data_IF_199826277662
#
_entry.id   IF_199826277662
#
_cell.length_a   1.000
_cell.length_b   1.000
_cell.length_c   1.000
_cell.angle_alpha   90.00
_cell.angle_beta   90.00
_cell.angle_gamma   90.00
#
_symmetry.space_group_name_H-M   'P 1'
#
loop_
_entity.id
_entity.type
_entity.pdbx_description
1 polymer ?
#
# COMPACT_ATOMS: atom_id res chain seq x y z
N UNK A 1 23.89 -19.91 2.66
CA UNK A 1 23.48 -18.58 2.03
C UNK A 1 22.53 -18.33 3.72
N UNK A 2 22.70 -17.34 3.84
CA UNK A 2 22.22 -16.43 5.12
C UNK A 2 20.62 -16.69 4.98
N UNK A 3 20.15 -16.94 6.08
CA UNK A 3 18.54 -16.95 6.38
C UNK A 3 17.26 -15.72 6.52
N UNK A 4 17.11 -15.30 5.64
CA UNK A 4 15.97 -13.67 6.07
C UNK A 4 15.07 -13.95 7.26
N UNK A 5 14.93 -13.49 8.42
CA UNK A 5 13.62 -13.86 9.55
C UNK A 5 13.22 -12.71 9.65
N UNK A 6 12.35 -12.30 9.99
CA UNK A 6 11.06 -11.55 10.01
C UNK A 6 10.19 -11.78 11.23
N UNK A 7 9.47 -11.10 12.11
CA UNK A 7 8.64 -11.22 12.91
C UNK A 7 7.16 -11.07 12.21
N UNK A 8 7.36 -10.87 11.03
CA UNK A 8 5.82 -10.11 10.43
C UNK A 8 5.96 -10.52 9.12
N UNK A 9 5.39 -11.56 8.01
CA UNK A 9 5.09 -11.53 6.65
C UNK A 9 4.01 -10.81 6.34
N UNK A 10 4.18 -9.49 5.28
CA UNK A 10 2.42 -9.29 4.90
C UNK A 10 2.83 -9.82 3.07
N UNK A 11 2.12 -10.25 2.89
CA UNK A 11 1.60 -11.12 1.46
C UNK A 11 0.73 -9.63 0.79
N UNK A 12 1.33 -8.88 -0.10
CA UNK A 12 1.03 -8.23 -1.04
C UNK A 12 1.61 -6.96 -0.89
N UNK A 13 1.70 -5.99 -1.51
CA UNK A 13 1.88 -4.34 -1.18
C UNK A 13 0.69 -3.58 -1.86
N UNK A 14 -0.53 -4.06 -1.72
CA UNK A 14 -1.18 -2.91 -2.29
C UNK A 14 -1.93 -2.06 -1.24
N UNK A 15 -3.11 -1.90 -1.24
CA UNK A 15 -3.71 -1.15 -0.25
C UNK A 15 -3.36 -1.38 0.82
N UNK A 16 -4.14 -2.32 1.50
CA UNK A 16 -3.83 -3.24 2.79
C UNK A 16 -2.94 -3.79 3.33
N UNK A 17 -1.93 -3.94 2.32
CA UNK A 17 -0.61 -4.30 2.76
C UNK A 17 0.47 -3.19 3.05
N UNK A 18 -0.12 -2.03 2.44
CA UNK A 18 0.97 -0.88 2.87
C UNK A 18 0.25 -0.27 3.62
N UNK A 19 -0.89 -0.33 3.93
CA UNK A 19 -1.55 -0.06 5.24
C UNK A 19 -1.06 -0.47 6.28
N UNK A 20 -0.94 -2.12 6.35
CA UNK A 20 -0.50 -3.13 7.66
C UNK A 20 0.73 -2.58 8.13
N UNK A 21 1.73 -2.33 6.86
CA UNK A 21 2.91 -1.95 7.43
C UNK A 21 3.55 -1.06 7.82
N UNK A 22 2.19 -0.02 7.24
CA UNK A 22 2.90 1.13 8.35
C UNK A 22 2.18 1.43 10.13
N UNK A 23 1.09 0.74 9.87
CA UNK A 23 0.88 0.24 11.30
C UNK A 23 2.51 -0.14 12.06
N UNK A 24 2.31 -1.31 11.09
CA UNK A 24 3.49 -2.06 12.18
C UNK A 24 4.94 -1.26 12.59
N UNK A 25 5.41 -0.28 11.28
CA UNK A 25 6.19 0.51 11.89
C UNK A 25 5.74 1.46 12.80
N UNK A 26 4.83 2.28 12.90
CA UNK A 26 4.53 3.49 14.21
C UNK A 26 4.06 2.31 15.29
N UNK A 27 3.37 1.77 15.74
CA UNK A 27 2.53 0.86 16.61
C UNK A 27 3.64 -0.57 17.02
N UNK A 28 4.79 -0.79 16.72
CA UNK A 28 5.34 -1.47 16.69
C UNK A 28 6.55 -2.13 16.50
N UNK A 29 7.24 -0.96 16.91
CA UNK A 29 8.72 -0.05 16.16
C UNK A 29 9.88 -1.31 16.40
N UNK A 30 9.82 -2.65 17.32
CA UNK A 30 10.46 -3.07 17.40
C UNK A 30 10.71 -4.42 16.95
N UNK A 31 9.12 -4.56 16.09
CA UNK A 31 8.52 -5.60 15.32
C UNK A 31 9.84 -5.59 13.70
N UNK A 32 10.16 -6.47 13.64
CA UNK A 32 10.97 -6.66 12.04
C UNK A 32 9.89 -6.99 11.33
N UNK A 33 9.41 -6.53 10.04
CA UNK A 33 8.51 -7.38 8.90
C UNK A 33 8.89 -6.90 7.29
N UNK A 34 8.35 -7.78 6.78
CA UNK A 34 8.64 -7.49 5.15
C UNK A 34 7.37 -7.88 3.92
N UNK A 35 7.08 -7.06 3.33
CA UNK A 35 6.20 -6.82 2.26
C UNK A 35 6.79 -7.96 1.25
N UNK A 36 6.02 -9.08 0.69
CA UNK A 36 6.40 -10.10 -0.05
C UNK A 36 5.26 -9.30 -1.41
N UNK A 37 5.90 -9.28 -2.29
CA UNK A 37 5.18 -8.56 -3.75
C UNK A 37 5.70 -9.40 -5.10
N UNK A 38 4.43 -10.34 -5.77
CA UNK A 38 5.18 -10.87 -6.44
C UNK A 38 5.04 -10.12 -7.87
N UNK A 39 4.99 -9.13 -8.03
CA UNK A 39 5.10 -8.38 -9.60
C UNK A 39 6.08 -6.83 -8.87
N UNK A 40 6.94 -6.49 -10.01
CA UNK A 40 7.99 -5.98 -9.65
C UNK A 40 7.64 -4.09 -9.26
N UNK A 41 6.37 -4.28 -9.05
CA UNK A 41 5.86 -2.97 -8.25
C UNK A 41 4.94 -2.90 -7.06
N UNK A 42 5.05 -1.95 -6.76
CA UNK A 42 3.85 -2.11 -5.45
C UNK A 42 2.20 -1.63 -6.05
N UNK A 43 1.68 -1.65 -5.31
CA UNK A 43 0.00 -1.09 -5.79
C UNK A 43 -0.99 -1.89 -6.25
N UNK A 44 -1.03 -3.65 -5.92
CA UNK A 44 -1.69 -4.71 -6.02
C UNK A 44 -2.47 -4.31 -7.07
N UNK A 45 -3.90 -4.40 -6.90
CA UNK A 45 -5.21 -4.48 -7.80
C UNK A 45 -5.05 -3.29 -8.74
N UNK A 46 -4.35 -1.94 -8.21
CA UNK A 46 -4.23 -0.54 -9.05
C UNK A 46 -3.25 -0.38 -10.13
N UNK A 47 -2.33 -1.44 -9.53
CA UNK A 47 -1.13 -1.65 -10.53
C UNK A 47 -1.33 -2.57 -11.67
N UNK A 48 -1.98 -3.67 -11.11
CA UNK A 48 -2.58 -4.76 -12.29
C UNK A 48 -3.19 -4.31 -13.19
N UNK A 49 -4.53 -3.55 -13.10
CA UNK A 49 -5.76 -3.31 -13.55
C UNK A 49 -5.44 -1.57 -14.52
N UNK A 50 -4.99 -1.43 -15.70
CA UNK A 50 -4.69 -0.39 -16.12
C UNK A 50 -5.57 -0.08 -17.19
N UNK A 51 -6.82 -0.47 -17.28
CA UNK A 51 -7.46 -0.49 -18.31
C UNK A 51 -8.30 0.91 -18.52
N UNK A 52 -8.69 1.89 -19.50
CA UNK A 52 -9.72 3.08 -19.04
C UNK A 52 -11.08 3.23 -18.42
N UNK A 53 -11.02 3.49 -17.71
CA UNK A 53 -12.28 3.77 -16.77
C UNK A 53 -12.11 2.88 -15.63
N UNK A 54 -11.34 1.93 -15.47
CA UNK A 54 -11.07 1.69 -13.47
C UNK A 54 -11.13 2.63 -12.74
N UNK A 55 -11.57 2.84 -12.19
CA UNK A 55 -12.49 3.24 -10.50
C UNK A 55 -12.50 2.40 -9.28
N UNK A 56 -12.54 2.95 -8.35
CA UNK A 56 -13.15 2.52 -7.16
C UNK A 56 -14.52 2.08 -7.48
N UNK A 57 -15.03 1.34 -6.80
CA UNK A 57 -16.19 0.82 -6.90
C UNK A 57 -16.77 1.76 -5.49
N UNK A 58 -15.76 2.03 -4.73
CA UNK A 58 -16.03 2.29 -2.89
C UNK A 58 -16.24 3.85 -2.76
N UNK A 59 -16.73 4.51 -2.35
CA UNK A 59 -15.85 5.62 -1.71
C UNK A 59 -14.43 5.44 -1.24
N UNK A 60 -13.64 6.80 -1.68
CA UNK A 60 -12.08 6.52 -1.25
C UNK A 60 -12.00 7.22 0.18
N UNK A 61 -13.21 8.56 0.97
CA UNK A 61 -13.06 9.21 2.09
C UNK A 61 -13.53 7.52 3.36
N UNK A 62 -13.93 6.64 2.85
CA UNK A 62 -14.34 5.33 3.60
C UNK A 62 -13.05 4.19 3.08
N UNK A 63 -12.51 4.28 1.44
CA UNK A 63 -11.43 3.48 1.90
C UNK A 63 -9.97 3.90 2.05
N UNK A 64 -9.90 5.28 2.12
CA UNK A 64 -8.78 5.48 2.71
C UNK A 64 -7.96 5.15 4.10
N UNK A 65 -6.95 5.48 4.19
CA UNK A 65 -6.00 5.57 5.49
C UNK A 65 -6.25 6.04 6.22
N UNK A 66 -6.61 6.21 7.52
CA UNK A 66 -7.17 7.07 8.59
C UNK A 66 -6.20 7.99 9.00
N UNK A 67 -4.79 7.28 8.95
CA UNK A 67 -3.46 8.27 8.96
C UNK A 67 -3.35 9.26 8.00
N UNK A 68 -3.87 9.06 6.57
CA UNK A 68 -3.64 9.79 5.67
C UNK A 68 -5.18 9.47 4.71
N UNK A 69 -5.65 10.93 5.33
CA UNK A 69 -6.90 11.35 4.84
C UNK A 69 -6.96 11.40 3.16
N UNK A 70 -7.83 10.86 2.54
CA UNK A 70 -8.81 11.05 0.99
C UNK A 70 -8.71 12.64 0.81
N UNK A 71 -7.66 13.54 -0.02
CA UNK A 71 -7.62 14.49 -0.06
C UNK A 71 -8.45 14.88 -1.43
N UNK A 72 -8.69 14.16 -2.80
CA UNK A 72 -8.84 14.55 -3.48
C UNK A 72 -10.30 14.59 -3.83
N UNK A 73 -10.72 15.73 -4.59
CA UNK A 73 -11.92 15.98 -4.91
C UNK A 73 -12.96 15.01 -5.16
N UNK A 74 -13.08 13.88 -5.77
CA UNK A 74 -13.32 12.76 -6.46
C UNK A 74 -13.58 11.93 -5.07
N UNK A 75 -14.66 11.67 -4.82
CA UNK A 75 -15.31 10.57 -3.96
C UNK A 75 -14.52 8.70 -4.27
N UNK A 76 -15.32 8.78 -5.53
CA UNK A 76 -14.86 7.76 -6.36
C UNK A 76 -13.54 8.28 -7.03
N UNK A 77 -12.76 7.34 -6.98
CA UNK A 77 -11.27 7.72 -7.56
C UNK A 77 -11.25 7.15 -8.83
N UNK A 78 -10.52 7.06 -9.80
CA UNK A 78 -9.81 6.44 -10.91
C UNK A 78 -8.73 5.68 -10.31
N UNK A 79 -8.20 4.81 -10.98
CA UNK A 79 -7.14 3.63 -10.43
C UNK A 79 -6.02 4.32 -10.74
N UNK A 80 -5.59 5.52 -11.40
CA UNK A 80 -4.23 6.12 -11.85
C UNK A 80 -4.10 6.94 -9.91
N UNK A 81 -5.04 8.00 -9.75
CA UNK A 81 -5.66 8.85 -8.22
C UNK A 81 -4.72 7.45 -7.21
N UNK A 82 -5.77 6.34 -7.35
CA UNK A 82 -5.75 5.31 -5.75
C UNK A 82 -3.88 5.03 -6.15
N UNK A 83 -3.36 4.50 -7.46
CA UNK A 83 -2.28 4.17 -7.15
C UNK A 83 -1.09 5.34 -6.86
N UNK A 84 -1.32 6.43 -7.04
CA UNK A 84 -0.48 7.11 -6.84
C UNK A 84 -0.54 7.71 -5.23
N UNK A 85 -1.64 7.61 -4.80
CA UNK A 85 -2.29 7.56 -3.25
C UNK A 85 -1.56 5.94 -2.44
N UNK A 86 -1.34 5.29 -3.25
CA UNK A 86 -0.63 4.09 -2.68
C UNK A 86 1.01 4.23 -2.32
N UNK A 87 1.54 4.74 -3.11
CA UNK A 87 2.81 5.05 -3.42
C UNK A 87 3.27 5.82 -2.90
N UNK A 88 2.71 7.52 -2.87
CA UNK A 88 3.24 8.36 -1.84
C UNK A 88 3.09 7.97 -0.45
N UNK A 89 1.87 6.77 -0.01
CA UNK A 89 1.88 6.42 1.47
C UNK A 89 3.23 5.33 1.68
N UNK A 90 3.55 4.45 0.37
CA UNK A 90 4.88 4.16 0.72
C UNK A 90 6.03 4.53 0.62
N UNK A 91 6.09 5.88 0.14
CA UNK A 91 7.01 6.70 -0.24
C UNK A 91 7.76 7.77 1.40
N UNK A 92 6.18 8.15 1.72
CA UNK A 92 6.18 8.80 2.97
C UNK A 92 6.50 8.39 4.62
N UNK A 93 6.36 7.22 4.09
CA UNK A 93 6.68 6.11 5.39
C UNK A 93 8.06 5.15 5.05
N UNK A 94 8.54 5.73 4.01
CA UNK A 94 9.77 4.59 3.97
C UNK A 94 9.64 2.90 3.89
N UNK A 95 8.66 2.54 3.28
CA UNK A 95 8.33 1.73 2.93
C UNK A 95 8.68 0.57 1.97
N UNK A 96 9.32 1.20 0.99
CA UNK A 96 9.99 0.60 -0.16
C UNK A 96 11.07 -0.10 0.09
N UNK A 97 11.81 -0.22 1.06
CA UNK A 97 12.97 -0.96 1.01
C UNK A 97 12.66 -2.00 1.38
N UNK A 98 11.26 -1.89 2.68
CA UNK A 98 10.94 -3.43 3.27
C UNK A 98 9.90 -3.95 1.85
N UNK A 99 9.49 -3.94 0.67
CA UNK A 99 9.36 -4.84 -0.38
C UNK A 99 9.88 -5.77 -0.96
N UNK A 100 9.88 -7.16 -0.99
CA UNK A 100 10.70 -8.29 -1.63
C UNK A 100 9.96 -8.82 -2.72
#
# INVERSE_FOLDING_TARGET
MAEERFDVIIIGAGLSGVGAARYLKTRLPGKSFVLLETKPRLGGTWDLFRYPGIRSDSDMHTMGYAFKPWKHPKAIADGGSILSYIEETAAENDLERHIR
#
